data_IF_696057645659
#
_entry.id   IF_696057645659
#
_cell.length_a   1.000
_cell.length_b   1.000
_cell.length_c   1.000
_cell.angle_alpha   90.00
_cell.angle_beta   90.00
_cell.angle_gamma   90.00
#
_symmetry.space_group_name_H-M   'P 1'
#
loop_
_entity.id
_entity.type
_entity.pdbx_description
1 polymer ?
#
# COMPACT_ATOMS: atom_id res chain seq x y z
N UNK A 1 2.44 -1.52 5.26
CA UNK A 1 4.05 -1.33 4.39
C UNK A 1 4.92 -2.75 4.36
N UNK A 2 5.81 -2.95 3.29
CA UNK A 2 6.27 -3.95 3.22
C UNK A 2 7.61 -3.51 3.43
N UNK A 3 8.47 -3.87 4.80
CA UNK A 3 10.33 -3.43 4.46
C UNK A 3 11.02 -4.71 4.16
N UNK A 4 10.56 -6.12 3.75
CA UNK A 4 11.60 -7.03 3.64
C UNK A 4 11.29 -7.01 1.76
N UNK A 5 11.68 -6.31 1.12
CA UNK A 5 11.91 -6.69 -0.03
C UNK A 5 13.12 -6.29 -0.75
N UNK A 6 13.40 -6.62 -1.95
CA UNK A 6 14.73 -6.63 -2.66
C UNK A 6 14.49 -6.65 -4.50
N UNK A 7 14.29 -5.61 -4.79
CA UNK A 7 14.14 -5.40 -6.14
C UNK A 7 15.34 -5.58 -6.94
N UNK A 8 15.31 -6.53 -7.90
CA UNK A 8 16.96 -7.28 -9.05
C UNK A 8 16.70 -5.96 -9.18
N UNK A 9 18.35 -5.89 -10.07
CA UNK A 9 18.91 -5.27 -11.05
C UNK A 9 17.97 -5.34 -12.45
N UNK A 10 17.84 -4.35 -13.04
CA UNK A 10 17.15 -4.64 -14.66
C UNK A 10 15.17 -4.82 -14.34
N UNK A 11 15.06 -5.18 -13.08
CA UNK A 11 13.83 -5.62 -13.24
C UNK A 11 12.19 -4.74 -13.30
N UNK A 12 11.81 -5.21 -14.85
CA UNK A 12 11.17 -4.17 -15.58
C UNK A 12 9.71 -3.67 -14.44
N UNK A 13 9.11 -5.13 -13.78
CA UNK A 13 7.98 -4.48 -13.20
C UNK A 13 7.61 -5.90 -11.86
N UNK A 14 8.61 -5.59 -10.62
CA UNK A 14 9.03 -6.19 -9.70
C UNK A 14 7.72 -6.03 -8.91
N UNK A 15 6.97 -6.90 -8.24
CA UNK A 15 6.04 -6.79 -7.53
C UNK A 15 6.14 -7.20 -5.99
N UNK A 16 5.85 -6.37 -5.11
CA UNK A 16 5.79 -6.42 -3.44
C UNK A 16 4.11 -5.94 -3.45
N UNK A 17 4.28 -7.17 -1.75
CA UNK A 17 2.46 -7.00 -1.52
C UNK A 17 2.73 -6.43 -0.12
N UNK A 18 1.74 -5.77 0.13
CA UNK A 18 1.96 -5.58 2.07
C UNK A 18 0.53 -5.86 2.28
N UNK A 19 -0.77 -5.83 3.85
CA UNK A 19 -1.60 -6.35 3.66
C UNK A 19 -1.84 -6.34 5.30
N UNK A 20 -3.15 -6.29 5.56
CA UNK A 20 -3.44 -5.79 6.95
C UNK A 20 -5.10 -6.22 7.06
N UNK A 21 -4.98 -6.61 8.70
CA UNK A 21 -6.20 -7.14 8.40
C UNK A 21 -6.87 -6.63 9.95
N UNK A 22 -8.55 -6.35 9.37
CA UNK A 22 -9.26 -5.01 10.50
C UNK A 22 -9.26 -6.36 11.81
N UNK A 23 -9.01 -5.83 13.03
CA UNK A 23 -9.73 -6.62 14.24
C UNK A 23 -11.03 -5.53 14.31
N UNK A 24 -11.20 -4.89 14.47
CA UNK A 24 -12.92 -4.50 14.55
C UNK A 24 -14.03 -3.97 13.23
N UNK A 25 -14.67 -3.90 13.36
CA UNK A 25 -15.75 -3.25 12.02
C UNK A 25 -14.95 -1.68 11.98
N UNK A 26 -14.74 -0.79 11.01
CA UNK A 26 -14.12 0.44 11.14
C UNK A 26 -14.50 1.25 9.18
N UNK A 27 -14.59 2.51 9.18
CA UNK A 27 -15.10 3.15 7.79
C UNK A 27 -13.60 3.64 7.21
N UNK A 28 -13.47 2.93 6.03
CA UNK A 28 -12.23 3.42 5.95
C UNK A 28 -13.01 5.03 5.28
N UNK A 29 -11.68 6.44 4.50
CA UNK A 29 -11.80 7.20 4.79
C UNK A 29 -11.12 7.84 3.64
N UNK A 30 -9.46 7.40 3.44
CA UNK A 30 -8.62 7.74 2.72
C UNK A 30 -8.04 6.71 2.27
N UNK A 31 -7.30 7.00 1.21
CA UNK A 31 -6.38 5.74 1.07
C UNK A 31 -5.02 6.75 0.18
N UNK A 32 -3.65 6.54 0.41
CA UNK A 32 -2.58 7.05 -0.05
C UNK A 32 -1.12 6.34 -0.02
N UNK A 33 -1.22 5.82 -1.22
CA UNK A 33 -0.55 4.93 -2.06
C UNK A 33 0.85 5.49 -2.07
N UNK A 34 2.21 5.08 -1.54
CA UNK A 34 3.71 5.57 -1.22
C UNK A 34 4.59 5.00 -1.91
N UNK A 35 5.56 5.24 -2.88
CA UNK A 35 6.61 4.70 -3.79
C UNK A 35 7.66 5.90 -3.56
N UNK A 36 8.90 5.46 -3.88
CA UNK A 36 10.03 6.64 -4.61
C UNK A 36 9.80 6.09 -6.27
N UNK A 37 11.39 6.36 -6.59
CA UNK A 37 11.02 6.73 -7.60
C UNK A 37 11.16 5.81 -9.10
N UNK A 38 10.99 4.21 -8.70
CA UNK A 38 10.77 3.15 -9.37
C UNK A 38 9.35 2.62 -8.84
N UNK A 39 8.49 3.43 -8.38
CA UNK A 39 7.08 3.41 -8.42
C UNK A 39 6.57 3.35 -10.10
N UNK A 40 5.95 1.98 -10.05
CA UNK A 40 5.28 1.51 -11.66
C UNK A 40 3.56 1.97 -11.47
N UNK A 41 3.27 1.27 -10.65
CA UNK A 41 1.85 0.92 -10.07
C UNK A 41 1.17 0.89 -8.70
N UNK A 42 0.19 1.32 -7.89
CA UNK A 42 -0.26 0.78 -6.80
C UNK A 42 -1.71 0.46 -6.85
N UNK A 43 -2.14 -0.89 -6.25
CA UNK A 43 -3.50 -1.30 -6.15
C UNK A 43 -3.80 -1.34 -4.38
N UNK A 44 -5.18 -1.03 -4.26
CA UNK A 44 -5.50 -1.48 -2.80
C UNK A 44 -6.62 -2.31 -3.23
N UNK A 45 -7.43 -3.82 -2.36
CA UNK A 45 -7.99 -4.41 -2.37
C UNK A 45 -8.31 -4.67 -1.06
N UNK A 46 -10.13 -4.76 -0.87
CA UNK A 46 -10.52 -5.21 0.31
C UNK A 46 -11.05 -6.76 0.37
N UNK A 47 -10.07 -7.77 1.15
CA UNK A 47 -10.89 -8.98 0.82
C UNK A 47 -12.08 -8.99 2.09
N UNK A 48 -12.80 -9.56 1.85
CA UNK A 48 -13.95 -9.58 2.54
C UNK A 48 -13.84 -10.84 3.12
N UNK A 49 -14.72 -11.02 4.70
CA UNK A 49 -14.25 -12.26 5.55
C UNK A 49 -15.22 -13.32 4.82
N UNK A 50 -16.26 -13.11 3.78
CA UNK A 50 -17.27 -14.05 3.10
C UNK A 50 -16.33 -14.28 2.01
N UNK A 51 -15.06 -13.67 1.53
CA UNK A 51 -14.26 -14.15 0.57
C UNK A 51 -14.23 -13.42 -0.51
N UNK A 52 -15.44 -12.53 -0.69
CA UNK A 52 -15.05 -11.32 -1.78
C UNK A 52 -13.95 -10.83 -1.71
N UNK A 53 -13.51 -9.82 -3.00
CA UNK A 53 -12.48 -8.86 -2.92
C UNK A 53 -12.88 -7.76 -4.14
N UNK A 54 -12.83 -6.50 -3.27
CA UNK A 54 -13.40 -5.51 -4.01
C UNK A 54 -11.56 -4.66 -3.96
N UNK A 55 -11.34 -3.74 -5.47
CA UNK A 55 -10.72 -2.84 -5.76
C UNK A 55 -10.67 -1.52 -5.06
N UNK A 56 -10.43 -1.15 -4.23
CA UNK A 56 -10.57 0.21 -3.29
C UNK A 56 -9.95 1.50 -4.04
N UNK A 57 -8.41 1.06 -4.22
CA UNK A 57 -7.87 2.08 -5.38
C UNK A 57 -7.47 1.52 -6.66
N UNK A 58 -6.87 2.14 -7.78
CA UNK A 58 -5.98 1.58 -8.43
C UNK A 58 -5.40 2.49 -9.09
N UNK A 59 -4.16 2.66 -8.96
CA UNK A 59 -3.17 3.52 -9.70
C UNK A 59 -2.17 2.72 -10.71
N UNK A 60 -2.56 2.83 -12.00
CA UNK A 60 -2.54 2.07 -12.58
C UNK A 60 -0.87 2.58 -13.49
N UNK A 61 -0.35 3.80 -13.58
CA UNK A 61 0.57 4.34 -13.78
C UNK A 61 1.21 5.69 -12.89
N UNK A 62 1.79 4.95 -11.98
CA UNK A 62 2.30 5.78 -10.51
C UNK A 62 3.25 7.09 -11.01
N UNK A 63 3.67 8.12 -10.65
CA UNK A 63 4.57 9.00 -11.03
C UNK A 63 4.80 9.25 -9.46
N UNK A 64 6.36 9.01 -9.13
CA UNK A 64 7.01 9.97 -8.15
C UNK A 64 6.23 10.91 -7.37
N UNK A 65 5.74 12.34 -7.76
CA UNK A 65 5.48 13.54 -7.65
C UNK A 65 4.09 13.66 -6.99
N UNK A 66 3.19 12.26 -7.81
CA UNK A 66 2.17 12.30 -7.22
C UNK A 66 1.90 11.36 -5.63
N UNK A 67 2.33 11.92 -5.16
CA UNK A 67 2.16 11.60 -3.53
C UNK A 67 0.65 12.21 -2.75
N UNK A 68 -0.67 11.50 -3.17
CA UNK A 68 -1.46 12.06 -3.18
C UNK A 68 -2.48 11.65 -2.45
N UNK A 69 -3.46 11.89 -1.75
CA UNK A 69 -4.11 11.35 -0.53
C UNK A 69 -5.48 11.15 -1.59
N UNK A 70 -5.90 10.18 -1.65
CA UNK A 70 -7.40 10.01 -2.39
C UNK A 70 -8.47 9.79 -1.63
N UNK A 71 -9.44 10.88 -1.18
CA UNK A 71 -10.52 10.85 -0.58
C UNK A 71 -11.54 10.00 -1.26
N UNK A 72 -12.34 8.89 -0.41
CA UNK A 72 -13.25 8.30 -0.58
C UNK A 72 -15.10 9.25 -1.12
N UNK A 73 -15.73 9.00 -2.12
CA UNK A 73 -16.97 9.97 -2.03
C UNK A 73 -17.68 9.83 -1.13
N UNK A 74 -17.38 8.61 -0.12
CA UNK A 74 -18.16 8.48 1.33
C UNK A 74 -17.23 7.46 1.70
N UNK A 75 -17.10 7.84 3.13
CA UNK A 75 -16.44 6.66 4.17
C UNK A 75 -17.41 5.23 3.73
N UNK A 76 -16.17 4.39 3.85
CA UNK A 76 -16.74 2.63 3.44
C UNK A 76 -16.83 1.86 4.67
N UNK A 77 -17.73 1.34 5.10
CA UNK A 77 -17.76 0.53 6.18
C UNK A 77 -16.95 -1.00 5.92
N UNK A 78 -15.51 -1.30 6.43
CA UNK A 78 -15.19 -2.61 6.69
C UNK A 78 -15.61 -3.01 7.99
N UNK A 79 -15.90 -4.72 7.59
CA UNK A 79 -16.02 -5.44 8.97
C UNK A 79 -14.75 -6.00 9.37
N UNK A 80 -15.35 -6.29 10.57
CA UNK A 80 -14.21 -6.79 11.31
C UNK A 80 -13.22 -8.33 10.24
N UNK A 81 -12.45 -8.81 9.91
CA UNK A 81 -11.77 -9.59 9.41
C UNK A 81 -11.77 -8.85 8.61
N UNK A 82 -11.62 -8.12 7.26
CA UNK A 82 -11.37 -7.72 5.78
C UNK A 82 -10.18 -7.28 5.84
N UNK A 83 -9.82 -8.13 5.02
CA UNK A 83 -8.17 -7.63 5.10
C UNK A 83 -7.61 -6.89 3.87
N UNK A 84 -6.76 -5.62 3.96
CA UNK A 84 -6.79 -4.17 3.36
C UNK A 84 -5.29 -5.11 2.45
N UNK A 85 -5.46 -5.28 1.17
CA UNK A 85 -4.29 -5.73 0.34
C UNK A 85 -3.57 -4.94 -0.26
N UNK A 86 -2.78 -4.80 -0.29
CA UNK A 86 -1.79 -3.67 -1.30
C UNK A 86 -0.07 -3.92 -2.27
N UNK A 87 -0.43 -4.38 -3.24
CA UNK A 87 0.43 -4.80 -4.42
C UNK A 87 0.76 -3.46 -5.40
N UNK A 88 2.19 -3.46 -5.31
CA UNK A 88 2.89 -2.22 -5.84
C UNK A 88 3.59 -3.11 -6.48
N UNK A 89 3.92 -2.26 -8.41
CA UNK A 89 5.35 -3.01 -8.93
C UNK A 89 6.17 -1.59 -9.09
N UNK A 90 7.57 -2.13 -8.93
CA UNK A 90 9.16 -1.40 -9.45
C UNK A 90 9.41 -1.78 -10.86
N UNK A 91 9.74 -0.59 -11.54
CA UNK A 91 10.27 -0.55 -12.63
C UNK A 91 11.96 -0.04 -12.47
N UNK A 92 12.87 -0.70 -12.20
CA UNK A 92 13.89 -0.69 -11.98
C UNK A 92 14.93 -1.19 -12.71
N UNK A 93 14.21 -1.33 -14.44
CA UNK A 93 14.74 -1.17 -15.95
C UNK A 93 15.55 -0.04 -16.20
N UNK A 94 16.29 -0.22 -17.22
CA UNK A 94 17.24 1.14 -17.83
C UNK A 94 16.10 1.79 -18.64
N UNK A 95 14.63 1.40 -18.64
CA UNK A 95 13.49 2.73 -19.47
C UNK A 95 12.78 3.03 -18.59
N UNK A 96 12.92 3.28 -17.29
CA UNK A 96 12.37 3.86 -16.64
C UNK A 96 13.33 5.33 -16.28
N UNK A 97 12.91 6.32 -16.52
CA UNK A 97 13.67 7.66 -16.48
C UNK A 97 13.88 8.23 -15.29
N UNK A 98 13.37 7.89 -14.69
CA UNK A 98 13.86 8.59 -13.19
C UNK A 98 14.51 7.31 -12.10
N UNK A 99 14.94 6.09 -12.59
CA UNK A 99 15.94 5.28 -11.90
C UNK A 99 17.15 5.58 -12.08
N UNK A 100 17.90 6.18 -10.58
CA UNK A 100 19.16 6.59 -11.01
C UNK A 100 20.17 5.71 -11.30
N UNK A 101 19.93 4.45 -10.96
CA UNK A 101 20.67 3.02 -11.28
C UNK A 101 19.77 2.06 -11.41
N UNK A 102 20.29 1.55 -12.92
CA UNK A 102 19.36 -0.07 -13.28
C UNK A 102 20.30 -1.18 -13.14
N UNK A 103 21.67 -1.54 -12.76
CA UNK A 103 22.49 -1.70 -12.64
C UNK A 103 22.70 -2.54 -11.11
N UNK A 104 21.83 -1.81 -9.95
CA UNK A 104 21.72 -2.44 -8.71
C UNK A 104 20.74 -2.81 -8.07
N UNK A 105 20.84 -3.67 -7.85
CA UNK A 105 20.39 -4.57 -6.27
C UNK A 105 19.20 -3.04 -5.52
N UNK A 106 17.90 -2.88 -5.51
CA UNK A 106 17.48 -1.84 -4.76
C UNK A 106 16.31 -2.68 -3.21
N UNK A 107 16.93 -1.69 -1.84
CA UNK A 107 15.86 -2.49 -0.92
C UNK A 107 15.06 -1.61 -0.48
N UNK A 108 14.05 -1.41 0.66
CA UNK A 108 13.70 -0.38 1.04
C UNK A 108 14.47 0.44 1.74
N UNK A 109 13.98 1.23 1.77
CA UNK A 109 15.22 2.61 2.72
C UNK A 109 14.34 3.66 2.75
N UNK A 110 14.86 4.88 3.30
CA UNK A 110 14.58 6.20 3.53
C UNK A 110 14.78 7.04 2.24
N UNK A 111 15.87 7.23 1.66
CA UNK A 111 16.71 7.71 0.22
C UNK A 111 15.59 7.85 -0.52
N UNK A 112 15.04 8.74 -1.70
CA UNK A 112 14.63 8.49 -2.58
C UNK A 112 14.93 7.50 -4.06
N UNK A 113 16.26 7.09 -3.84
CA UNK A 113 17.42 6.39 -4.47
C UNK A 113 17.35 5.05 -3.68
N UNK A 114 16.26 4.69 -2.70
CA UNK A 114 16.32 3.44 -2.52
C UNK A 114 14.54 3.20 -2.85
N UNK A 115 13.94 2.28 -2.00
CA UNK A 115 12.56 2.59 -2.05
C UNK A 115 11.67 2.39 -0.66
N UNK A 116 10.35 2.58 -1.11
CA UNK A 116 9.49 2.45 0.01
C UNK A 116 7.92 1.50 -0.36
N UNK A 117 8.09 0.59 0.34
CA UNK A 117 6.12 0.16 -0.33
C UNK A 117 5.11 0.50 0.46
N UNK A 118 4.70 1.92 0.96
CA UNK A 118 3.55 2.17 1.31
C UNK A 118 2.07 2.14 1.64
N UNK A 119 1.24 1.35 1.68
CA UNK A 119 -0.32 1.66 1.84
C UNK A 119 -0.86 2.08 2.58
N UNK A 120 -0.67 3.57 2.72
CA UNK A 120 -1.32 4.79 3.96
C UNK A 120 -3.00 4.61 3.58
N UNK A 121 -3.84 4.44 4.61
CA UNK A 121 -5.14 4.55 4.57
C UNK A 121 -5.67 5.14 6.07
N UNK A 122 -6.48 6.04 6.30
CA UNK A 122 -7.04 6.74 7.48
C UNK A 122 -8.18 5.56 7.60
N UNK A 123 -8.52 4.95 8.55
CA UNK A 123 -9.73 4.55 9.66
C UNK A 123 -10.51 5.42 10.27
N UNK A 124 -11.51 5.47 10.40
CA UNK A 124 -12.21 6.26 11.44
C UNK A 124 -13.39 5.05 12.09
N UNK A 125 -13.39 5.09 13.92
CA UNK A 125 -14.07 4.49 14.38
C UNK A 125 -14.53 5.00 15.44
N UNK A 126 -15.38 4.19 16.11
CA UNK A 126 -15.63 5.42 17.38
C UNK A 126 -14.81 5.49 18.42
N UNK A 127 -15.62 6.86 18.96
CA UNK A 127 -14.67 7.43 19.87
C UNK A 127 -14.45 6.73 21.31
N UNK A 128 -15.59 5.90 21.50
CA UNK A 128 -15.28 4.73 22.89
C UNK A 128 -14.39 3.93 23.10
N UNK A 129 -13.79 3.53 21.56
CA UNK A 129 -12.59 2.71 21.59
C UNK A 129 -11.21 3.08 21.01
N UNK A 130 -10.15 2.33 21.45
CA UNK A 130 -8.89 2.86 21.38
C UNK A 130 -8.71 2.42 19.88
N UNK A 131 -7.76 3.26 19.11
CA UNK A 131 -7.59 3.21 17.85
C UNK A 131 -6.57 1.73 18.22
N UNK A 132 -5.88 1.81 18.66
CA UNK A 132 -5.19 0.21 18.57
C UNK A 132 -5.76 -0.94 17.82
N UNK A 133 -7.18 -1.14 18.65
CA UNK A 133 -7.70 -2.47 19.05
C UNK A 133 -8.31 -2.64 17.89
N UNK A 134 -8.37 -1.38 16.33
CA UNK A 134 -8.85 -1.53 15.16
C UNK A 134 -7.82 -2.71 14.52
N UNK A 135 -6.78 -2.18 14.56
CA UNK A 135 -5.25 -2.69 14.15
C UNK A 135 -4.53 -3.83 14.36
N UNK A 136 -5.02 -4.16 15.93
CA UNK A 136 -3.85 -5.38 16.51
C UNK A 136 -5.05 -6.69 17.19
N UNK A 137 -5.00 -7.40 17.40
CA UNK A 137 -5.14 -8.34 18.34
C UNK A 137 -4.95 -7.94 19.34
N UNK A 138 -6.22 -8.05 20.31
CA UNK A 138 -6.03 -8.27 21.71
C UNK A 138 -5.63 -9.31 22.31
N UNK A 139 -4.53 -8.73 22.81
CA UNK A 139 -3.50 -10.08 23.68
C UNK A 139 -4.21 -10.39 25.17
N UNK A 140 -4.75 -11.52 25.01
CA UNK A 140 -5.40 -12.39 26.12
C UNK A 140 -4.82 -12.34 27.02
#
# INVERSE_FOLDING_TARGET
MNTKFAIPAGAAAHRVDAQMTLQEDAQLVTLMPHMHLRGKDFEYRAVYPTGETETLLRVPRWDFNWQLVYYLDAPKTLPKGTRIECAAHFDNSPNNPANPDAGKEVKWGDQSWEEMMIGWFDLAANADRKPSDVLRKKQI
#
